data_IF_166715037028
#
_entry.id   IF_166715037028
#
_cell.length_a   1.000
_cell.length_b   1.000
_cell.length_c   1.000
_cell.angle_alpha   90.00
_cell.angle_beta   90.00
_cell.angle_gamma   90.00
#
_symmetry.space_group_name_H-M   'P 1'
#
loop_
_entity.id
_entity.type
_entity.pdbx_description
1 polymer ?
#
# COMPACT_ATOMS: atom_id res chain seq x y z
N UNK A 1 -8.45 10.23 6.01
CA UNK A 1 -7.75 8.96 5.94
C UNK A 1 -6.90 8.92 5.56
N UNK A 2 -5.40 8.87 6.21
CA UNK A 2 -4.11 8.56 5.76
C UNK A 2 -3.88 6.61 6.73
N UNK A 3 -3.37 5.94 5.35
CA UNK A 3 -3.50 4.78 6.36
C UNK A 3 -1.72 4.62 6.37
N UNK A 4 -1.57 4.80 7.40
CA UNK A 4 -0.07 3.97 7.54
C UNK A 4 0.01 2.90 8.26
N UNK A 5 -0.88 1.89 7.75
CA UNK A 5 -0.42 0.73 8.06
C UNK A 5 -1.46 -0.36 6.60
N UNK A 6 -0.28 -1.35 6.70
CA UNK A 6 -0.43 -2.34 5.46
C UNK A 6 -0.47 -3.42 6.30
N UNK A 7 -1.48 -4.31 6.45
CA UNK A 7 -1.56 -5.76 6.90
C UNK A 7 -1.91 -6.89 6.06
N UNK A 8 -1.79 -6.37 4.67
CA UNK A 8 -1.47 -7.73 3.48
C UNK A 8 -0.56 -8.51 3.62
N UNK A 9 -0.56 -9.82 3.57
CA UNK A 9 0.43 -10.45 3.41
C UNK A 9 1.57 -10.06 2.62
N UNK A 10 2.79 -10.19 3.20
CA UNK A 10 4.24 -10.10 2.37
C UNK A 10 4.00 -8.12 2.03
N UNK A 11 3.35 -7.44 2.39
CA UNK A 11 3.40 -5.78 2.18
C UNK A 11 4.67 -5.57 3.06
N UNK A 12 5.12 -3.86 2.30
CA UNK A 12 6.49 -3.67 3.24
C UNK A 12 5.38 -2.85 4.11
N UNK A 13 6.37 -2.52 5.42
CA UNK A 13 6.23 -1.61 6.77
C UNK A 13 6.53 -0.20 6.03
N UNK A 14 4.87 0.31 6.18
CA UNK A 14 4.52 1.98 5.33
C UNK A 14 5.99 3.06 6.12
N UNK A 15 6.02 2.33 7.42
CA UNK A 15 7.30 3.22 8.34
C UNK A 15 9.11 3.35 7.91
N UNK A 16 9.03 2.47 6.99
CA UNK A 16 10.19 2.06 6.37
C UNK A 16 10.51 3.30 4.89
N UNK A 17 9.31 3.58 4.63
CA UNK A 17 9.00 4.81 3.19
C UNK A 17 8.96 6.22 4.62
N UNK A 18 8.09 6.15 5.40
CA UNK A 18 7.81 7.31 5.98
C UNK A 18 9.27 7.93 6.30
N UNK A 19 10.25 7.15 7.46
CA UNK A 19 11.07 7.70 7.60
C UNK A 19 12.06 8.19 6.52
N UNK A 20 12.13 7.38 5.51
CA UNK A 20 13.20 7.69 4.56
C UNK A 20 12.35 8.90 4.24
N UNK A 21 11.46 9.83 4.12
CA UNK A 21 10.57 10.95 3.17
C UNK A 21 10.09 11.56 4.22
N UNK A 22 10.31 11.66 5.75
CA UNK A 22 9.75 12.54 6.93
C UNK A 22 9.24 13.85 7.41
N UNK A 23 10.15 14.71 5.91
CA UNK A 23 9.99 15.90 5.87
C UNK A 23 8.97 16.10 4.95
N UNK A 24 8.92 15.46 3.69
CA UNK A 24 7.99 15.58 3.01
C UNK A 24 6.36 15.03 3.28
N UNK A 25 6.31 13.53 4.42
CA UNK A 25 5.41 13.29 4.66
C UNK A 25 4.41 14.39 5.38
N UNK A 26 5.36 15.14 6.55
CA UNK A 26 5.02 16.29 7.86
C UNK A 26 4.26 17.36 6.71
N UNK A 27 5.24 17.81 5.64
CA UNK A 27 4.46 18.69 4.79
C UNK A 27 3.09 18.37 3.99
N UNK A 28 3.18 16.85 3.39
CA UNK A 28 2.09 16.50 2.73
C UNK A 28 0.61 16.74 3.93
N UNK A 29 0.87 16.25 5.01
CA UNK A 29 -0.20 16.18 6.25
C UNK A 29 -0.55 17.66 6.14
N UNK A 30 0.50 18.37 6.27
CA UNK A 30 0.14 20.11 6.74
C UNK A 30 -0.23 20.52 5.46
N UNK A 31 0.00 20.21 4.43
CA UNK A 31 -1.42 20.91 3.20
C UNK A 31 -2.43 19.78 3.13
N UNK A 32 -2.67 18.38 3.35
CA UNK A 32 -3.87 17.94 3.53
C UNK A 32 -4.92 18.67 4.76
N UNK A 33 -4.32 19.05 6.01
CA UNK A 33 -4.75 19.65 7.03
C UNK A 33 -5.40 21.16 6.53
N UNK A 34 -4.78 21.59 5.62
CA UNK A 34 -5.51 23.13 5.30
C UNK A 34 -6.68 22.56 4.47
N UNK A 35 -6.96 21.65 2.97
CA UNK A 35 -7.87 21.52 2.28
C UNK A 35 -9.15 20.69 3.00
N UNK A 36 -9.05 20.30 4.56
CA UNK A 36 -9.76 19.56 5.11
C UNK A 36 -10.27 20.27 5.68
N UNK A 37 -11.47 19.99 5.81
CA UNK A 37 -12.82 21.18 6.37
C UNK A 37 -13.12 20.54 8.03
N UNK A 38 -12.36 19.00 8.28
CA UNK A 38 -12.97 18.65 9.54
C UNK A 38 -11.33 18.08 10.11
N UNK A 39 -11.32 17.02 10.40
CA UNK A 39 -9.93 15.92 11.04
C UNK A 39 -9.37 15.28 9.61
N UNK A 40 -7.74 15.32 10.08
CA UNK A 40 -7.51 14.29 9.14
C UNK A 40 -7.04 13.04 10.45
N UNK A 41 -7.39 11.79 9.71
CA UNK A 41 -7.62 10.77 10.15
C UNK A 41 -6.29 9.74 9.93
N UNK A 42 -5.43 9.84 10.55
CA UNK A 42 -4.16 8.94 10.65
C UNK A 42 -3.93 7.57 11.38
N UNK A 43 -4.03 6.43 10.74
CA UNK A 43 -3.53 5.24 11.22
C UNK A 43 -2.58 4.42 11.14
N UNK A 44 -1.96 4.34 11.87
CA UNK A 44 -0.56 3.50 12.47
C UNK A 44 -0.74 1.80 13.28
N UNK A 45 0.51 1.44 13.09
CA UNK A 45 0.63 0.16 13.99
C UNK A 45 0.84 0.37 15.68
N UNK A 46 0.50 0.09 16.24
CA UNK A 46 0.64 0.74 17.71
C UNK A 46 2.49 0.44 18.19
N UNK A 47 2.60 1.52 18.87
CA UNK A 47 3.50 1.57 19.31
C UNK A 47 4.59 2.22 18.20
N UNK A 48 4.04 3.05 16.88
CA UNK A 48 4.47 4.38 16.49
C UNK A 48 4.76 5.19 16.72
N UNK A 49 6.01 5.94 16.82
CA UNK A 49 6.30 7.07 17.34
C UNK A 49 6.94 8.23 15.61
N UNK A 50 6.34 8.16 14.78
CA UNK A 50 6.66 8.54 13.77
C UNK A 50 5.50 9.89 13.36
N UNK A 51 4.45 10.06 14.51
CA UNK A 51 3.33 10.94 14.30
C UNK A 51 2.96 11.56 15.17
N UNK A 52 2.73 12.97 15.38
CA UNK A 52 2.47 14.04 16.62
C UNK A 52 0.91 14.33 16.35
N UNK A 53 0.36 14.12 17.27
CA UNK A 53 -1.40 14.68 17.00
C UNK A 53 -1.38 16.40 17.02
N UNK A 54 -1.87 17.40 16.64
CA UNK A 54 -2.29 18.65 16.07
C UNK A 54 -3.34 18.53 16.22
N UNK A 55 -4.01 19.90 16.73
CA UNK A 55 -5.31 20.56 15.92
C UNK A 55 -6.38 19.76 15.26
N UNK A 56 -5.83 19.97 14.12
CA UNK A 56 -6.57 19.03 12.74
C UNK A 56 -6.22 17.13 12.37
N UNK A 57 -5.26 17.01 13.33
CA UNK A 57 -4.34 15.31 13.15
C UNK A 57 -5.08 14.84 14.46
N UNK A 58 -5.70 13.90 13.79
CA UNK A 58 -6.15 12.36 15.14
C UNK A 58 -5.25 11.05 14.65
N UNK A 59 -4.81 10.78 15.38
CA UNK A 59 -3.89 9.46 15.28
C UNK A 59 -4.85 8.59 15.75
N UNK A 60 -4.71 7.00 15.69
CA UNK A 60 -5.03 5.98 15.57
C UNK A 60 -4.29 5.00 15.65
N UNK A 61 -3.74 4.27 17.26
CA UNK A 61 -3.14 3.28 17.11
C UNK A 61 -3.70 1.65 16.67
N UNK A 62 -3.41 0.73 15.80
CA UNK A 62 -4.31 -0.28 14.86
C UNK A 62 -3.43 -1.84 15.18
N UNK A 63 -4.08 -2.78 15.43
CA UNK A 63 -3.38 -3.91 15.52
C UNK A 63 -2.93 -4.48 13.97
N UNK A 64 -1.95 -5.27 14.31
CA UNK A 64 -1.08 -5.43 12.54
C UNK A 64 -1.58 -7.02 12.14
N UNK A 65 -3.02 -7.05 12.38
CA UNK A 65 -3.52 -8.01 12.21
C UNK A 65 -4.62 -7.49 10.90
N UNK A 66 -4.88 -8.37 9.78
CA UNK A 66 -5.69 -8.53 8.98
C UNK A 66 -6.75 -8.51 9.15
N UNK A 67 -8.31 -8.27 9.22
CA UNK A 67 -8.12 -6.97 7.95
C UNK A 67 -7.91 -5.36 8.55
N UNK A 68 -7.15 -4.71 9.45
CA UNK A 68 -6.91 -3.72 10.48
C UNK A 68 -6.18 -2.79 9.31
N UNK A 69 -5.61 -3.38 8.50
CA UNK A 69 -4.88 -2.40 7.48
C UNK A 69 -5.81 -1.74 6.46
N UNK A 70 -6.64 -2.50 6.09
CA UNK A 70 -7.84 -2.20 5.36
C UNK A 70 -8.55 -0.40 5.69
N UNK A 71 -8.54 0.35 4.59
CA UNK A 71 -8.90 1.66 4.99
C UNK A 71 -10.48 1.96 5.36
N UNK A 72 -11.16 0.88 4.07
CA UNK A 72 -12.36 0.76 4.92
C UNK A 72 -13.26 0.19 6.15
N UNK A 73 -11.87 -1.01 6.88
CA UNK A 73 -12.06 -1.51 8.16
C UNK A 73 -11.98 -0.31 9.40
N UNK A 74 -10.98 0.79 8.57
CA UNK A 74 -10.85 1.87 9.83
C UNK A 74 -11.97 3.18 9.98
N UNK A 75 -12.29 3.37 8.52
CA UNK A 75 -12.98 4.66 8.61
C UNK A 75 -14.62 3.61 9.63
N UNK A 76 -14.70 2.27 8.74
CA UNK A 76 -15.90 2.01 9.77
C UNK A 76 -15.97 1.82 11.42
N UNK A 77 -14.59 1.81 11.70
CA UNK A 77 -14.91 1.90 13.22
C UNK A 77 -13.84 3.13 14.06
N UNK A 78 -13.50 4.42 13.37
CA UNK A 78 -13.07 5.41 13.42
C UNK A 78 -13.94 6.51 12.83
N UNK A 79 -14.64 6.45 12.12
CA UNK A 79 -15.76 7.62 11.58
C UNK A 79 -16.92 6.95 10.76
N UNK A 80 -18.04 6.18 10.92
CA UNK A 80 -18.44 5.34 9.80
C UNK A 80 -19.45 6.32 9.37
N UNK A 81 -19.45 6.06 7.87
CA UNK A 81 -19.98 6.40 6.89
C UNK A 81 -22.14 6.80 7.22
N UNK A 82 -22.51 7.51 7.46
CA UNK A 82 -23.75 7.85 6.74
C UNK A 82 -24.12 8.39 6.00
N UNK A 83 -25.47 8.42 5.86
CA UNK A 83 -26.26 9.01 4.49
C UNK A 83 -25.82 10.20 3.46
N UNK A 84 -25.20 10.83 4.39
CA UNK A 84 -25.03 12.08 3.57
C UNK A 84 -22.97 12.81 4.06
N UNK A 85 -22.23 11.95 4.54
CA UNK A 85 -21.39 11.87 4.92
C UNK A 85 -19.98 11.42 3.83
N UNK A 86 -19.00 11.43 3.32
CA UNK A 86 -18.06 11.52 2.19
C UNK A 86 -16.81 11.43 3.14
N UNK A 87 -15.74 10.46 2.84
CA UNK A 87 -14.64 10.38 3.29
C UNK A 87 -13.20 9.94 1.75
N UNK A 88 -12.64 11.28 2.31
CA UNK A 88 -11.40 10.87 1.19
C UNK A 88 -10.62 9.81 1.68
N UNK A 89 -9.40 9.16 1.17
CA UNK A 89 -8.77 8.19 1.58
C UNK A 89 -7.56 8.68 0.69
N UNK A 90 -5.75 8.68 1.31
CA UNK A 90 -4.73 8.70 0.38
C UNK A 90 -3.66 7.90 1.68
N UNK A 91 -2.87 7.29 0.53
CA UNK A 91 -1.69 6.31 0.85
C UNK A 91 -0.93 7.53 1.48
N UNK A 92 -0.16 6.50 2.53
CA UNK A 92 1.27 7.76 2.93
C UNK A 92 2.26 7.95 1.85
N UNK A 93 2.22 6.81 0.82
CA UNK A 93 3.32 7.49 -0.42
C UNK A 93 3.28 8.31 -0.95
N UNK A 94 1.88 8.97 -1.49
CA UNK A 94 1.00 9.97 -1.90
C UNK A 94 0.96 11.18 -1.10
N UNK A 95 1.15 10.91 0.24
CA UNK A 95 1.18 11.99 1.47
C UNK A 95 2.61 12.39 1.04
N UNK A 96 3.58 11.82 1.04
CA UNK A 96 4.99 11.80 0.58
C UNK A 96 5.03 13.09 -0.56
N UNK A 97 4.05 12.14 -1.59
CA UNK A 97 4.47 13.11 -3.28
C UNK A 97 3.92 14.56 -3.26
N UNK A 98 2.89 14.61 -2.37
CA UNK A 98 2.41 16.20 -2.29
C UNK A 98 3.12 16.91 -1.42
N UNK A 99 3.77 16.54 -0.54
CA UNK A 99 4.90 17.04 0.17
C UNK A 99 5.84 17.35 -0.31
N UNK A 100 6.51 16.34 -1.09
CA UNK A 100 7.48 17.08 -2.01
C UNK A 100 7.61 18.06 -3.01
N UNK A 101 6.29 17.79 -3.62
CA UNK A 101 6.09 19.44 -4.63
C UNK A 101 5.29 20.06 -3.81
N UNK A 102 5.04 20.56 -3.10
CA UNK A 102 5.54 21.59 -2.05
C UNK A 102 6.79 22.41 -1.48
N UNK A 103 7.12 21.25 -1.03
CA UNK A 103 8.67 21.62 -0.67
C UNK A 103 9.98 21.87 -1.64
N UNK A 104 9.98 21.23 -3.29
CA UNK A 104 10.54 21.12 -4.03
C UNK A 104 10.20 21.70 -5.32
N UNK A 105 8.88 22.02 -5.52
CA UNK A 105 8.24 22.87 -6.39
C UNK A 105 8.10 21.41 -8.03
N UNK A 106 8.87 20.27 -7.57
CA UNK A 106 8.57 19.02 -8.86
C UNK A 106 7.82 17.89 -8.32
N UNK A 107 7.17 17.20 -8.82
CA UNK A 107 6.80 15.99 -8.12
C UNK A 107 7.52 15.06 -8.15
N UNK A 108 6.87 14.34 -7.29
CA UNK A 108 8.20 12.66 -7.12
C UNK A 108 7.03 11.88 -7.68
N UNK A 109 7.55 10.82 -8.30
CA UNK A 109 7.13 9.79 -8.75
C UNK A 109 7.61 8.01 -7.90
N UNK A 110 8.48 8.10 -6.89
CA UNK A 110 9.27 7.18 -6.27
C UNK A 110 8.06 5.88 -5.10
N UNK A 111 8.72 5.42 -5.58
CA UNK A 111 7.50 4.17 -4.83
C UNK A 111 8.49 3.07 -4.29
N UNK A 112 8.37 2.80 -3.20
CA UNK A 112 8.75 1.74 -2.55
C UNK A 112 7.78 0.50 -2.23
N UNK A 113 8.12 -1.02 -3.28
CA UNK A 113 7.10 -2.04 -3.32
C UNK A 113 7.88 -3.09 -2.70
N UNK A 114 7.36 -4.04 -1.70
CA UNK A 114 8.03 -5.02 -2.09
C UNK A 114 7.57 -6.24 -2.97
N UNK A 115 8.65 -7.32 -2.88
CA UNK A 115 8.98 -8.00 -4.18
C UNK A 115 9.19 -9.68 -3.33
N UNK A 116 8.07 -10.38 -3.32
CA UNK A 116 7.97 -11.20 -2.36
C UNK A 116 7.13 -12.45 -2.92
N UNK A 117 7.37 -14.01 -2.35
CA UNK A 117 6.53 -14.75 -2.85
C UNK A 117 6.89 -16.34 -2.63
N UNK A 118 6.56 -17.34 -2.53
CA UNK A 118 7.35 -18.35 -3.10
C UNK A 118 7.84 -18.58 -4.39
N UNK A 119 7.62 -18.19 -5.12
CA UNK A 119 8.49 -18.33 -6.54
C UNK A 119 9.90 -17.24 -6.47
N UNK A 120 9.39 -15.99 -5.50
CA UNK A 120 10.76 -15.07 -5.85
C UNK A 120 12.07 -16.03 -5.26
N UNK A 121 13.25 -15.96 -5.92
CA UNK A 121 14.33 -16.74 -5.44
C UNK A 121 14.84 -16.07 -3.95
N UNK A 122 14.63 -14.39 -3.75
CA UNK A 122 14.99 -13.77 -2.59
C UNK A 122 14.17 -12.91 -2.30
N UNK A 123 13.42 -12.86 -1.05
CA UNK A 123 12.16 -11.61 -1.34
C UNK A 123 13.12 -10.37 -1.07
N UNK A 124 13.30 -8.76 -1.88
CA UNK A 124 13.43 -8.19 -1.05
C UNK A 124 12.60 -6.39 -1.68
N UNK A 125 13.13 -5.42 -1.18
CA UNK A 125 12.30 -4.33 -1.27
C UNK A 125 12.94 -3.37 -2.40
N UNK A 126 12.06 -2.73 -3.15
CA UNK A 126 12.09 -2.51 -4.66
C UNK A 126 11.31 -0.75 -4.73
N UNK A 127 12.99 0.26 -4.89
CA UNK A 127 12.19 1.58 -5.00
C UNK A 127 12.09 1.69 -6.14
N UNK A 128 11.15 2.27 -6.80
CA UNK A 128 11.06 2.66 -8.30
C UNK A 128 10.07 3.36 -8.50
N UNK A 129 9.33 3.48 -9.96
CA UNK A 129 7.93 4.22 -9.94
C UNK A 129 6.94 3.65 -10.49
N UNK A 130 5.51 4.25 -10.54
CA UNK A 130 4.03 3.45 -11.01
C UNK A 130 4.78 3.24 -12.67
N UNK A 131 3.70 2.01 -12.71
CA UNK A 131 3.77 1.72 -14.22
C UNK A 131 4.94 0.97 -14.73
N UNK A 132 6.26 0.74 -13.72
CA UNK A 132 7.10 -0.02 -14.35
C UNK A 132 6.69 -1.47 -14.60
N UNK A 133 8.00 -2.25 -15.61
CA UNK A 133 7.56 -3.32 -16.44
C UNK A 133 7.64 -4.74 -15.34
N UNK A 134 6.88 -5.20 -14.89
CA UNK A 134 7.11 -6.22 -14.04
C UNK A 134 8.10 -7.59 -14.25
N UNK A 135 7.90 -8.00 -15.75
CA UNK A 135 8.70 -8.55 -16.13
C UNK A 135 10.40 -8.42 -16.24
N UNK A 136 10.73 -7.15 -16.70
CA UNK A 136 12.06 -6.57 -16.59
C UNK A 136 12.39 -6.66 -15.02
N UNK A 137 11.68 -6.27 -14.45
CA UNK A 137 11.59 -6.14 -12.43
C UNK A 137 12.16 -7.50 -12.29
N UNK A 138 11.37 -8.36 -12.73
CA UNK A 138 11.44 -9.72 -12.33
C UNK A 138 12.55 -10.87 -12.76
N UNK A 139 13.36 -10.00 -13.88
CA UNK A 139 13.95 -11.13 -14.70
C UNK A 139 15.35 -11.57 -13.87
N UNK A 140 15.34 -12.92 -14.22
CA UNK A 140 16.31 -13.91 -12.93
C UNK A 140 16.18 -13.58 -11.85
N UNK A 141 15.08 -13.11 -11.36
CA UNK A 141 15.02 -13.34 -10.47
C UNK A 141 13.76 -14.37 -9.53
N UNK A 142 13.53 -15.17 -10.29
CA UNK A 142 12.47 -16.04 -9.86
C UNK A 142 12.87 -17.28 -9.94
N UNK A 143 12.77 -18.69 -9.32
CA UNK A 143 12.44 -19.88 -9.34
C UNK A 143 12.04 -20.15 -10.31
N UNK A 144 12.23 -21.43 -11.27
CA UNK A 144 11.91 -22.33 -12.67
C UNK A 144 10.99 -22.76 -12.45
N UNK A 145 10.35 -22.88 -13.23
CA UNK A 145 8.87 -23.35 -13.46
C UNK A 145 7.79 -21.99 -13.67
N UNK A 146 6.07 -22.20 -13.83
CA UNK A 146 5.28 -21.26 -14.58
C UNK A 146 5.21 -20.35 -13.41
N UNK A 147 4.94 -19.06 -13.28
CA UNK A 147 5.20 -18.43 -12.51
C UNK A 147 4.21 -17.59 -12.77
N UNK A 148 2.82 -17.17 -11.80
CA UNK A 148 2.29 -16.03 -11.78
C UNK A 148 2.56 -15.43 -10.91
N UNK A 149 2.63 -13.90 -11.79
CA UNK A 149 2.94 -12.56 -10.99
C UNK A 149 1.53 -12.03 -10.94
N UNK A 150 1.39 -11.10 -9.18
CA UNK A 150 0.77 -10.31 -8.94
C UNK A 150 1.23 -8.86 -8.79
N UNK A 151 0.45 -8.14 -9.51
CA UNK A 151 0.49 -6.40 -9.00
C UNK A 151 -0.19 -6.43 -8.40
N UNK A 152 0.26 -6.20 -6.88
CA UNK A 152 -0.51 -6.33 -5.86
C UNK A 152 -0.57 -7.39 -4.28
N UNK A 153 -1.00 -7.27 -3.74
CA UNK A 153 -1.41 -8.71 -2.73
C UNK A 153 -2.11 -9.44 -3.15
N UNK A 154 -1.66 -10.82 -2.95
CA UNK A 154 -2.43 -12.10 -3.43
C UNK A 154 -4.11 -11.97 -3.10
N UNK A 155 -4.33 -10.74 -1.87
CA UNK A 155 -5.52 -10.90 -1.74
C UNK A 155 -6.60 -9.92 -2.39
N UNK A 156 -6.02 -8.94 -3.12
CA UNK A 156 -6.45 -7.58 -3.87
C UNK A 156 -6.01 -7.07 -5.33
N UNK A 157 -4.97 -7.98 -5.22
CA UNK A 157 -4.30 -7.61 -6.56
C UNK A 157 -4.98 -7.83 -7.97
N UNK A 158 -4.40 -7.71 -9.14
CA UNK A 158 -4.83 -8.37 -10.50
C UNK A 158 -3.17 -9.01 -11.00
N UNK A 159 -3.40 -10.06 -11.55
CA UNK A 159 -2.57 -10.99 -12.43
C UNK A 159 -1.59 -9.82 -13.61
N UNK A 160 -0.64 -10.03 -13.42
CA UNK A 160 0.08 -9.30 -14.61
C UNK A 160 0.68 -10.34 -15.60
N UNK A 161 -0.11 -10.06 -16.72
CA UNK A 161 0.42 -10.96 -17.56
C UNK A 161 0.25 -9.96 -19.05
N UNK A 162 0.37 -10.48 -19.88
CA UNK A 162 0.51 -9.84 -21.30
C UNK A 162 0.26 -8.55 -21.54
N UNK A 163 -0.23 -7.72 -21.78
CA UNK A 163 -0.34 -6.32 -21.81
C UNK A 163 -0.50 -5.40 -20.45
N UNK A 164 -1.04 -6.34 -18.87
CA UNK A 164 -1.16 -5.63 -18.13
C UNK A 164 -0.09 -6.10 -17.22
N UNK A 165 1.32 -6.35 -17.62
CA UNK A 165 2.95 -6.42 -16.90
C UNK A 165 3.37 -5.71 -16.03
N UNK A 166 2.47 -4.11 -16.04
CA UNK A 166 2.83 -3.19 -15.50
C UNK A 166 2.51 -3.27 -13.87
N UNK A 167 3.13 -2.54 -13.32
CA UNK A 167 2.89 -2.31 -11.86
C UNK A 167 1.66 -0.94 -11.43
N UNK A 168 1.00 -1.16 -11.02
CA UNK A 168 -0.84 -0.83 -10.63
C UNK A 168 -0.14 1.00 -10.34
N UNK A 169 -1.25 1.40 -10.22
CA UNK A 169 -0.68 2.86 -9.36
C UNK A 169 -1.04 2.95 -8.05
N UNK A 170 -2.24 1.84 -7.66
CA UNK A 170 -2.13 1.97 -5.93
C UNK A 170 -1.50 0.57 -5.24
N UNK A 171 -0.50 0.07 -5.75
CA UNK A 171 -0.37 -1.26 -5.87
C UNK A 171 1.26 -0.71 -4.91
N UNK A 172 1.72 -1.49 -3.68
CA UNK A 172 2.69 -0.58 -3.04
C UNK A 172 3.36 -2.49 -2.69
N UNK A 173 2.79 -3.82 -3.35
CA UNK A 173 3.48 -5.10 -3.23
C UNK A 173 3.69 -5.37 -4.36
N UNK A 174 4.46 -6.49 -5.26
CA UNK A 174 4.36 -7.50 -6.01
C UNK A 174 4.83 -9.08 -6.15
N UNK A 175 3.66 -9.81 -5.40
CA UNK A 175 3.42 -11.29 -5.18
C UNK A 175 3.83 -12.07 -6.46
N UNK A 176 4.30 -12.96 -5.88
CA UNK A 176 4.69 -14.25 -6.80
C UNK A 176 4.66 -15.80 -6.46
N UNK A 177 3.47 -16.09 -7.19
CA UNK A 177 3.52 -17.58 -6.76
C UNK A 177 3.21 -18.10 -7.61
N UNK A 178 3.49 -19.88 -7.64
CA UNK A 178 3.13 -20.60 -8.58
C UNK A 178 1.73 -20.74 -9.63
N UNK A 179 1.87 -21.15 -10.33
CA UNK A 179 1.00 -21.43 -11.48
C UNK A 179 0.94 -23.03 -11.53
N UNK A 180 -0.97 -23.32 -11.23
CA UNK A 180 -0.96 -24.41 -10.74
C UNK A 180 -2.26 -24.61 -12.34
N UNK A 181 -1.82 -25.76 -12.96
CA UNK A 181 -2.21 -25.81 -14.22
C UNK A 181 -3.20 -26.81 -14.24
N UNK A 182 -3.11 -27.76 -13.20
CA UNK A 182 -4.65 -28.45 -12.95
C UNK A 182 -4.69 -27.86 -11.63
N UNK A 183 -5.97 -26.74 -11.36
CA UNK A 183 -7.14 -26.64 -10.47
C UNK A 183 -7.96 -28.40 -9.95
N UNK A 184 -8.08 -29.34 -9.26
CA UNK A 184 -8.47 -29.31 -8.91
C UNK A 184 -9.98 -28.64 -7.95
N UNK A 185 -10.71 -28.61 -8.76
CA UNK A 185 -12.00 -27.20 -8.41
C UNK A 185 -12.52 -28.50 -7.35
N UNK A 186 -12.03 -27.66 -6.06
CA UNK A 186 -12.75 -28.13 -4.67
C UNK A 186 -14.66 -27.75 -5.04
N UNK A 187 -15.08 -28.86 -5.37
CA UNK A 187 -16.42 -28.60 -5.65
C UNK A 187 -17.42 -27.60 -4.18
N UNK A 188 -17.78 -26.58 -3.98
CA UNK A 188 -18.25 -26.09 -3.16
C UNK A 188 -19.64 -26.73 -2.76
N UNK A 189 -19.84 -27.64 -3.50
CA UNK A 189 -20.93 -28.49 -3.58
C UNK A 189 -21.02 -29.76 -2.29
N UNK A 190 -20.13 -29.91 -1.79
CA UNK A 190 -19.82 -30.37 -0.89
C UNK A 190 -19.98 -30.24 0.79
N UNK A 191 -20.55 -29.17 1.02
CA UNK A 191 -21.11 -28.99 2.65
C UNK A 191 -22.12 -29.36 2.86
#
# INVERSE_FOLDING_TARGET
FISCLDTSPLSVDPEIFIEQNLDDFNKGIEIISLITSKYVHISSKIGSNLFVESEKVRLYELNNLHPAGNVGTQIHYISPLGRNKSVWTINYQHVCHIGHMFNFGRLSFKKLVSVAGPQVKAPFLLETISGVDLIEVLKDKLLEGTNRIVSGSVLSGRNAAENESFLGHFHSQISVLREVEDVDRLSLIHI
#
